data_IF_583651978041
#
_entry.id   IF_583651978041
#
_cell.length_a   1.000
_cell.length_b   1.000
_cell.length_c   1.000
_cell.angle_alpha   90.00
_cell.angle_beta   90.00
_cell.angle_gamma   90.00
#
_symmetry.space_group_name_H-M   'P 1'
#
loop_
_entity.id
_entity.type
_entity.pdbx_description
1 polymer ?
#
# COMPACT_ATOMS: atom_id res chain seq x y z
N UNK A 1 29.94 9.06 -29.18
CA UNK A 1 28.75 9.27 -28.90
C UNK A 1 27.33 9.80 -29.81
N UNK A 2 26.73 9.00 -30.10
CA UNK A 2 25.33 9.81 -31.17
C UNK A 2 24.65 9.60 -29.75
N UNK A 3 23.84 10.80 -29.79
CA UNK A 3 22.62 11.44 -29.23
C UNK A 3 21.66 11.35 -30.57
N UNK A 4 21.06 10.33 -30.79
CA UNK A 4 19.51 11.00 -31.67
C UNK A 4 18.70 10.82 -30.52
N UNK A 5 18.12 12.29 -30.59
CA UNK A 5 16.86 12.64 -30.09
C UNK A 5 16.05 12.17 -30.92
N UNK A 6 14.87 11.10 -30.27
CA UNK A 6 13.96 10.82 -30.91
C UNK A 6 13.11 12.17 -30.27
N UNK A 7 12.06 11.67 -31.72
CA UNK A 7 11.07 12.95 -32.44
C UNK A 7 9.83 12.52 -31.08
N UNK A 8 10.09 13.88 -30.36
CA UNK A 8 8.51 14.16 -29.65
C UNK A 8 7.14 13.30 -30.09
N UNK A 9 6.35 12.40 -29.53
CA UNK A 9 5.22 12.21 -30.29
C UNK A 9 4.13 12.61 -29.37
N UNK A 10 2.83 13.18 -30.37
CA UNK A 10 2.48 13.71 -30.04
C UNK A 10 0.65 13.28 -29.65
N UNK A 11 -0.30 13.36 -29.31
CA UNK A 11 -1.65 13.06 -29.39
C UNK A 11 -2.79 13.99 -28.82
N UNK A 12 -3.45 14.39 -29.67
CA UNK A 12 -4.82 15.63 -29.58
C UNK A 12 -5.94 14.97 -29.95
N UNK A 13 -7.01 15.92 -29.25
CA UNK A 13 -8.34 15.35 -29.48
C UNK A 13 -9.36 16.49 -28.84
N UNK A 14 -11.06 15.97 -28.34
CA UNK A 14 -11.35 16.53 -27.84
C UNK A 14 -12.45 16.06 -26.92
N UNK A 15 -12.76 16.69 -25.87
CA UNK A 15 -13.86 16.46 -25.02
C UNK A 15 -15.07 16.87 -25.02
N UNK A 16 -16.06 16.28 -25.59
CA UNK A 16 -17.42 16.63 -25.14
C UNK A 16 -18.33 15.85 -24.25
N UNK A 17 -19.47 16.55 -24.02
CA UNK A 17 -20.63 16.03 -23.18
C UNK A 17 -21.11 15.10 -24.05
N UNK A 18 -22.60 14.56 -23.06
CA UNK A 18 -23.90 13.53 -23.90
C UNK A 18 -24.94 14.41 -25.10
N UNK A 19 -24.48 15.78 -24.82
CA UNK A 19 -25.15 16.68 -25.90
C UNK A 19 -23.88 16.97 -26.94
N UNK A 20 -22.78 16.77 -27.05
CA UNK A 20 -21.84 17.02 -27.72
C UNK A 20 -21.28 18.15 -28.22
N UNK A 21 -21.28 19.03 -26.46
CA UNK A 21 -21.01 20.48 -26.42
C UNK A 21 -19.30 20.38 -25.67
N UNK A 22 -18.42 21.10 -26.12
CA UNK A 22 -17.11 20.88 -25.57
C UNK A 22 -17.01 21.32 -24.10
N UNK A 23 -16.46 20.54 -23.83
CA UNK A 23 -16.07 20.42 -22.01
C UNK A 23 -15.12 21.04 -21.71
N UNK A 24 -14.47 22.30 -21.58
CA UNK A 24 -13.24 22.85 -20.91
C UNK A 24 -13.24 22.48 -19.52
N UNK A 25 -11.96 22.65 -19.10
CA UNK A 25 -11.38 21.84 -17.54
C UNK A 25 -11.42 20.34 -17.12
N UNK A 26 -11.41 19.39 -18.42
CA UNK A 26 -11.53 18.07 -18.23
C UNK A 26 -9.90 17.42 -18.24
N UNK A 27 -9.40 17.28 -16.93
CA UNK A 27 -8.24 16.53 -16.73
C UNK A 27 -7.98 15.20 -17.67
N UNK A 28 -7.58 15.29 -18.93
CA UNK A 28 -7.46 14.02 -19.66
C UNK A 28 -5.66 13.66 -19.04
N UNK A 29 -5.39 12.18 -18.81
CA UNK A 29 -4.52 11.45 -18.69
C UNK A 29 -4.36 10.74 -19.34
N UNK A 30 -3.00 10.51 -20.33
CA UNK A 30 -2.51 9.62 -20.96
C UNK A 30 -1.59 8.58 -20.21
N UNK A 31 -2.25 7.03 -19.70
CA UNK A 31 -1.20 6.22 -19.05
C UNK A 31 -1.04 5.59 -19.80
N UNK A 32 0.73 4.83 -19.93
CA UNK A 32 1.62 3.72 -20.79
C UNK A 32 0.75 2.68 -19.63
N UNK A 33 0.56 1.68 -20.04
CA UNK A 33 0.31 0.17 -19.67
C UNK A 33 0.74 -0.51 -19.36
N UNK A 34 2.18 -0.48 -20.04
CA UNK A 34 3.63 -1.25 -19.81
C UNK A 34 4.51 -0.74 -19.10
N UNK A 35 4.75 0.66 -19.38
CA UNK A 35 5.56 1.67 -18.27
C UNK A 35 5.14 2.21 -17.46
N UNK A 36 5.41 3.03 -16.36
CA UNK A 36 5.23 3.83 -15.43
C UNK A 36 4.78 5.83 -15.66
N UNK A 37 4.78 5.62 -17.01
CA UNK A 37 4.61 6.79 -17.78
C UNK A 37 3.24 7.11 -17.14
N UNK A 38 3.25 7.95 -17.24
CA UNK A 38 2.03 8.84 -16.95
C UNK A 38 1.74 10.25 -17.10
N UNK A 39 1.23 10.98 -18.12
CA UNK A 39 0.99 12.50 -18.08
C UNK A 39 -0.35 12.97 -18.60
N UNK A 40 -0.31 14.08 -17.85
CA UNK A 40 -2.18 14.97 -17.21
C UNK A 40 -2.21 16.15 -18.31
N UNK A 41 -3.16 16.30 -18.99
CA UNK A 41 -3.23 17.36 -19.09
C UNK A 41 -4.71 18.11 -19.13
N UNK A 42 -5.18 19.67 -19.32
CA UNK A 42 -6.33 19.97 -18.99
C UNK A 42 -6.90 20.21 -20.59
N UNK A 43 -8.14 20.25 -20.83
CA UNK A 43 -8.80 20.99 -21.62
C UNK A 43 -8.92 22.55 -22.11
N UNK A 44 -8.49 22.78 -23.51
CA UNK A 44 -9.07 24.54 -23.10
C UNK A 44 -10.35 24.78 -23.08
N UNK A 45 -10.99 26.24 -23.49
CA UNK A 45 -12.52 26.64 -23.33
C UNK A 45 -13.03 26.00 -24.76
N UNK A 46 -12.42 25.50 -26.49
CA UNK A 46 -12.86 24.24 -26.99
C UNK A 46 -13.32 23.15 -27.20
N UNK A 47 -12.93 22.32 -25.71
CA UNK A 47 -12.53 21.50 -25.50
C UNK A 47 -11.43 20.27 -25.62
N UNK A 48 -10.63 21.51 -26.53
CA UNK A 48 -9.77 20.46 -26.85
C UNK A 48 -8.45 19.85 -26.00
N UNK A 49 -7.67 18.84 -26.07
CA UNK A 49 -6.26 18.53 -25.64
C UNK A 49 -5.26 18.16 -26.51
N UNK A 50 -4.02 18.29 -25.86
CA UNK A 50 -2.91 18.24 -26.24
C UNK A 50 -1.75 17.58 -25.89
N UNK A 51 -1.06 16.74 -26.33
CA UNK A 51 0.29 16.07 -25.62
C UNK A 51 1.51 16.59 -26.05
N UNK A 52 2.45 16.64 -25.89
CA UNK A 52 3.79 16.79 -26.96
C UNK A 52 4.64 16.21 -26.38
N UNK A 53 4.87 14.99 -25.74
CA UNK A 53 5.90 14.65 -25.26
C UNK A 53 5.41 13.13 -25.27
N UNK A 54 4.85 12.38 -25.41
CA UNK A 54 4.56 11.23 -25.62
C UNK A 54 5.53 10.08 -25.75
N UNK A 55 6.04 9.37 -24.77
CA UNK A 55 6.75 8.18 -25.77
C UNK A 55 6.28 7.61 -26.90
N UNK A 56 7.07 7.21 -27.73
CA UNK A 56 6.28 5.90 -28.69
C UNK A 56 5.57 4.62 -28.39
N UNK A 57 4.57 4.96 -27.56
CA UNK A 57 4.00 3.75 -26.70
C UNK A 57 2.48 3.93 -27.34
N UNK A 58 1.63 2.93 -26.83
CA UNK A 58 0.56 2.79 -26.57
C UNK A 58 -0.42 3.25 -25.04
N UNK A 59 -1.61 4.06 -24.85
CA UNK A 59 -1.86 4.84 -23.83
C UNK A 59 -3.05 4.16 -23.82
N UNK A 60 -3.67 3.84 -22.25
CA UNK A 60 -5.09 3.97 -21.72
C UNK A 60 -5.39 5.76 -21.01
N UNK A 61 -6.11 6.50 -21.93
CA UNK A 61 -6.70 7.53 -22.31
C UNK A 61 -7.55 7.60 -21.19
N UNK A 62 -7.85 8.40 -20.31
CA UNK A 62 -9.18 8.56 -19.13
C UNK A 62 -9.30 10.34 -19.06
N UNK A 63 -10.38 10.61 -18.96
CA UNK A 63 -10.66 11.62 -18.97
C UNK A 63 -11.66 12.11 -17.10
N UNK A 64 -11.72 12.86 -16.64
CA UNK A 64 -12.03 13.12 -15.37
C UNK A 64 -11.77 14.32 -15.37
N UNK A 65 -13.38 15.06 -14.40
CA UNK A 65 -13.44 16.61 -14.18
C UNK A 65 -14.33 16.24 -12.70
N UNK A 66 -13.15 17.67 -12.03
CA UNK A 66 -14.02 17.35 -10.36
C UNK A 66 -15.31 18.63 -10.38
N UNK A 67 -16.13 18.69 -10.33
CA UNK A 67 -17.09 19.45 -10.10
C UNK A 67 -17.79 19.61 -8.73
N UNK A 68 -17.46 20.53 -8.10
CA UNK A 68 -18.32 20.65 -6.55
C UNK A 68 -19.49 20.78 -6.81
N UNK A 69 -20.62 20.24 -6.17
CA UNK A 69 -22.20 20.94 -6.30
C UNK A 69 -21.95 22.45 -5.87
N UNK A 70 -23.85 22.69 -5.96
CA UNK A 70 -23.91 23.98 -5.68
C UNK A 70 -23.87 23.83 -3.85
N UNK A 71 -23.90 22.76 -3.73
CA UNK A 71 -23.95 23.13 -2.01
C UNK A 71 -22.31 22.72 -1.57
N UNK A 72 -21.64 23.09 -2.03
CA UNK A 72 -20.17 22.62 -1.38
C UNK A 72 -19.81 21.16 -1.18
N UNK A 73 -21.06 20.28 -1.44
CA UNK A 73 -21.06 18.90 -0.75
C UNK A 73 -20.73 17.80 -1.70
N UNK A 74 -19.63 17.03 -1.52
CA UNK A 74 -18.60 16.45 -2.67
C UNK A 74 -18.54 16.67 -4.12
N UNK A 75 -17.20 16.34 -4.28
CA UNK A 75 -16.92 16.25 -5.69
C UNK A 75 -17.99 15.39 -6.92
N UNK A 76 -18.29 15.94 -7.42
CA UNK A 76 -19.33 14.74 -8.35
C UNK A 76 -18.12 14.89 -9.62
N UNK A 77 -17.98 13.59 -9.90
CA UNK A 77 -16.50 13.11 -10.50
C UNK A 77 -17.61 12.92 -12.26
N UNK A 78 -17.86 13.96 -13.06
CA UNK A 78 -18.12 13.11 -14.14
C UNK A 78 -16.76 12.67 -14.87
N UNK A 79 -17.65 11.27 -15.69
CA UNK A 79 -16.16 10.35 -16.18
C UNK A 79 -16.63 10.13 -17.54
N UNK A 80 -15.30 9.99 -18.38
CA UNK A 80 -15.09 9.07 -19.82
C UNK A 80 -15.09 7.64 -19.06
N UNK A 81 -15.72 6.65 -20.14
CA UNK A 81 -15.16 5.14 -19.87
C UNK A 81 -13.55 5.77 -20.55
N UNK A 82 -12.70 4.90 -19.83
CA UNK A 82 -11.00 4.55 -20.32
C UNK A 82 -11.07 4.58 -22.23
N UNK A 83 -10.11 5.00 -22.74
CA UNK A 83 -9.75 4.77 -24.33
C UNK A 83 -8.64 3.22 -24.03
N UNK A 84 -8.94 2.21 -24.67
CA UNK A 84 -7.97 1.68 -24.20
C UNK A 84 -6.85 1.76 -25.59
N UNK A 85 -5.12 1.47 -25.72
CA UNK A 85 -4.69 1.30 -26.99
C UNK A 85 -4.66 2.24 -27.71
N UNK A 86 -4.53 3.29 -27.51
CA UNK A 86 -4.45 4.68 -28.11
C UNK A 86 -2.66 4.66 -28.60
N UNK A 87 -2.80 4.71 -29.92
CA UNK A 87 -1.08 5.33 -29.93
C UNK A 87 -0.21 6.71 -29.60
N UNK A 88 0.83 6.76 -29.97
CA UNK A 88 0.98 7.82 -30.09
C UNK A 88 1.13 8.59 -31.21
N UNK A 89 0.80 9.70 -30.99
CA UNK A 89 0.62 10.24 -32.46
C UNK A 89 -1.11 10.42 -32.99
N UNK A 90 -2.02 9.58 -32.29
CA UNK A 90 -3.02 9.97 -32.20
C UNK A 90 -4.08 11.40 -32.36
N UNK A 91 -4.55 11.33 -33.79
CA UNK A 91 -5.16 12.82 -34.07
C UNK A 91 -6.98 12.81 -33.61
N UNK A 92 -7.39 13.60 -34.03
CA UNK A 92 -9.36 13.82 -33.70
C UNK A 92 -9.64 13.01 -32.52
N UNK A 93 -8.96 12.20 -31.37
CA UNK A 93 -9.65 11.14 -30.06
C UNK A 93 -10.71 12.37 -29.82
N UNK A 94 -11.87 11.40 -29.89
CA UNK A 94 -12.93 12.54 -29.50
C UNK A 94 -13.21 11.43 -28.17
N UNK A 95 -13.10 11.77 -27.22
CA UNK A 95 -13.67 11.75 -25.49
C UNK A 95 -15.14 12.11 -25.41
N UNK A 96 -15.92 11.16 -24.94
CA UNK A 96 -17.49 11.64 -24.39
C UNK A 96 -17.58 11.65 -23.59
N UNK A 97 -17.60 12.19 -22.94
CA UNK A 97 -17.87 13.08 -20.91
C UNK A 97 -19.25 12.64 -20.47
N UNK A 98 -19.50 11.52 -19.75
CA UNK A 98 -20.39 11.61 -19.03
C UNK A 98 -20.63 11.98 -17.97
N UNK A 99 -21.54 13.10 -17.30
CA UNK A 99 -22.00 13.93 -16.17
C UNK A 99 -23.10 12.73 -15.49
N UNK A 100 -23.68 11.82 -16.30
CA UNK A 100 -24.28 10.29 -15.20
C UNK A 100 -23.16 10.33 -14.22
N UNK A 101 -23.29 9.52 -13.00
CA UNK A 101 -22.61 8.86 -12.20
C UNK A 101 -22.17 7.68 -13.06
N UNK A 102 -20.44 7.23 -12.48
CA UNK A 102 -20.18 5.90 -13.14
C UNK A 102 -20.82 5.31 -13.09
N UNK A 103 -21.41 3.64 -13.46
CA UNK A 103 -21.70 2.48 -12.85
C UNK A 103 -20.71 1.92 -11.53
N UNK A 104 -21.46 1.85 -10.68
CA UNK A 104 -20.62 1.80 -9.01
C UNK A 104 -21.34 -0.10 -9.27
N UNK A 105 -20.20 -0.82 -8.23
CA UNK A 105 -20.98 -2.06 -7.40
C UNK A 105 -20.70 -1.77 -5.89
N UNK A 106 -20.89 -2.75 -5.28
CA UNK A 106 -20.38 -2.49 -3.88
C UNK A 106 -19.23 -3.62 -3.61
N UNK A 107 -18.27 -3.43 -2.83
CA UNK A 107 -17.85 -4.93 -1.89
C UNK A 107 -17.44 -4.82 -0.76
N UNK A 108 -18.30 -6.00 -0.41
CA UNK A 108 -18.15 -6.59 1.26
C UNK A 108 -16.66 -7.66 1.69
N UNK A 109 -16.50 -7.20 2.40
CA UNK A 109 -15.07 -7.67 2.87
C UNK A 109 -15.51 -8.45 4.64
N UNK A 110 -14.64 -9.50 4.80
CA UNK A 110 -15.20 -10.42 5.70
C UNK A 110 -13.81 -10.83 6.17
N UNK A 111 -13.63 -10.60 7.40
CA UNK A 111 -12.60 -10.75 8.41
C UNK A 111 -12.46 -12.00 9.16
N UNK A 112 -11.70 -13.23 9.13
CA UNK A 112 -11.73 -14.11 9.97
C UNK A 112 -9.92 -14.37 10.52
N UNK A 113 -10.44 -15.31 11.54
CA UNK A 113 -9.07 -15.47 12.45
C UNK A 113 -8.83 -16.52 11.43
N UNK A 114 -7.53 -17.12 10.92
CA UNK A 114 -6.84 -17.69 10.09
C UNK A 114 -7.00 -19.06 10.56
N UNK A 115 -6.64 -19.06 11.96
CA UNK A 115 -6.40 -20.33 12.62
C UNK A 115 -8.11 -21.37 13.33
N UNK A 116 -8.61 -19.93 13.69
CA UNK A 116 -10.30 -21.04 13.46
C UNK A 116 -11.52 -20.45 12.97
N UNK A 117 -10.85 -19.71 12.21
CA UNK A 117 -11.83 -19.16 10.88
C UNK A 117 -13.25 -18.38 11.39
N UNK A 118 -13.30 -17.66 13.05
CA UNK A 118 -13.95 -16.92 13.51
C UNK A 118 -13.89 -15.31 12.90
N UNK A 119 -15.27 -14.86 13.36
CA UNK A 119 -15.30 -13.46 12.03
C UNK A 119 -14.23 -12.60 13.58
N UNK A 120 -13.17 -11.35 12.89
CA UNK A 120 -12.56 -10.92 13.60
C UNK A 120 -13.25 -9.50 14.17
N UNK A 121 -13.47 -9.54 15.78
CA UNK A 121 -14.17 -8.44 16.36
C UNK A 121 -13.77 -7.35 16.82
N UNK A 122 -12.40 -7.25 16.36
CA UNK A 122 -11.22 -5.96 16.71
C UNK A 122 -12.23 -5.28 16.21
N UNK A 123 -11.86 -3.48 15.98
CA UNK A 123 -11.80 -2.42 15.23
C UNK A 123 -11.00 -2.65 14.05
N UNK A 124 -11.59 -3.06 12.85
CA UNK A 124 -10.47 -3.11 11.62
C UNK A 124 -10.00 -1.67 11.09
N UNK A 125 -9.09 -1.52 10.43
CA UNK A 125 -8.77 -0.06 9.05
C UNK A 125 -9.14 -0.98 8.17
N UNK A 126 -10.09 -1.06 7.50
CA UNK A 126 -9.95 -1.84 5.96
C UNK A 126 -10.33 -0.62 4.69
N UNK A 127 -8.92 -0.26 3.95
CA UNK A 127 -9.37 0.47 3.40
C UNK A 127 -9.22 0.17 1.92
N UNK A 128 -9.87 0.71 1.00
CA UNK A 128 -10.25 0.34 -0.66
C UNK A 128 -9.27 1.84 -1.71
N UNK A 129 -8.60 1.32 -2.34
CA UNK A 129 -7.38 2.84 -2.64
C UNK A 129 -7.35 1.90 -4.41
N UNK A 130 -7.96 3.04 -5.12
CA UNK A 130 -7.91 3.02 -6.67
C UNK A 130 -6.75 3.90 -7.17
N UNK A 131 -6.96 4.72 -8.21
CA UNK A 131 -6.16 5.16 -8.70
C UNK A 131 -5.92 7.04 -7.96
N UNK A 132 -7.55 7.57 -8.50
CA UNK A 132 -7.71 8.43 -7.66
C UNK A 132 -8.49 8.65 -6.24
N UNK A 133 -8.79 7.31 -5.78
CA UNK A 133 -10.12 7.02 -4.35
C UNK A 133 -9.31 6.45 -3.47
N UNK A 134 -8.97 6.55 -2.36
CA UNK A 134 -8.92 5.84 -1.15
C UNK A 134 -10.22 6.80 -0.09
N UNK A 135 -10.58 5.19 0.13
CA UNK A 135 -11.97 5.10 1.13
C UNK A 135 -11.89 4.20 2.13
N UNK A 136 -12.30 4.83 3.44
CA UNK A 136 -12.34 3.51 4.72
C UNK A 136 -13.94 2.66 4.24
N UNK A 137 -13.98 1.39 4.70
CA UNK A 137 -14.94 0.82 4.64
C UNK A 137 -16.04 1.14 5.54
N UNK A 138 -17.22 0.69 5.80
CA UNK A 138 -18.21 0.75 6.78
C UNK A 138 -18.47 -0.32 7.24
N UNK A 139 -18.17 -0.27 8.94
CA UNK A 139 -18.66 -1.63 9.22
C UNK A 139 -20.18 -1.98 9.24
N UNK A 140 -20.72 -2.89 8.37
CA UNK A 140 -22.19 -3.35 8.93
C UNK A 140 -22.36 -4.59 9.69
N UNK A 141 -21.25 -5.20 9.83
CA UNK A 141 -21.97 -6.24 11.16
C UNK A 141 -20.30 -6.79 11.48
N UNK A 142 -19.83 -7.40 12.65
CA UNK A 142 -18.73 -7.66 13.19
C UNK A 142 -18.31 -8.29 12.29
N UNK A 143 -17.03 -8.29 12.35
CA UNK A 143 -15.58 -8.73 11.41
C UNK A 143 -16.52 -8.36 9.73
N UNK A 144 -17.60 -7.57 9.13
CA UNK A 144 -17.82 -7.33 8.06
C UNK A 144 -17.89 -5.92 7.67
N UNK A 145 -17.52 -5.45 6.91
CA UNK A 145 -17.14 -4.10 6.42
C UNK A 145 -17.71 -3.99 4.69
N UNK A 146 -17.98 -2.88 4.44
CA UNK A 146 -18.79 -3.15 3.46
C UNK A 146 -18.17 -1.26 2.55
N UNK A 147 -18.14 -1.45 1.55
CA UNK A 147 -17.92 -0.65 0.28
C UNK A 147 -19.31 -0.39 -0.73
N UNK A 148 -19.92 0.36 -0.16
CA UNK A 148 -20.68 0.84 -1.15
C UNK A 148 -20.93 2.12 -2.24
N UNK A 149 -21.18 1.78 -3.33
CA UNK A 149 -21.04 2.46 -4.96
C UNK A 149 -19.63 3.28 -4.67
N UNK A 150 -18.62 1.84 -5.20
CA UNK A 150 -17.76 1.93 -5.42
C UNK A 150 -17.54 1.76 -8.07
N UNK A 151 -16.95 3.11 -7.82
CA UNK A 151 -17.09 3.22 -9.14
C UNK A 151 -16.47 1.91 -9.89
N UNK A 152 -16.65 1.25 -10.72
CA UNK A 152 -16.85 -0.44 -11.75
C UNK A 152 -14.75 -0.03 -12.08
N UNK A 153 -14.08 -1.00 -11.57
CA UNK A 153 -12.68 -0.96 -11.71
C UNK A 153 -11.87 -1.84 -10.98
N UNK A 154 -10.61 -1.67 -10.85
CA UNK A 154 -9.38 -2.43 -10.28
C UNK A 154 -9.19 -1.61 -8.56
N UNK A 155 -9.09 -2.32 -7.35
CA UNK A 155 -8.81 -1.67 -6.41
C UNK A 155 -7.86 -2.57 -5.65
N UNK A 156 -7.02 -2.12 -4.69
CA UNK A 156 -6.61 -2.66 -3.85
C UNK A 156 -7.06 -2.43 -2.22
N UNK A 157 -7.16 -3.69 -1.84
CA UNK A 157 -7.91 -3.51 -0.75
C UNK A 157 -6.80 -3.72 0.92
N UNK A 158 -6.58 -3.08 1.57
CA UNK A 158 -5.45 -3.00 2.47
C UNK A 158 -6.84 -3.09 3.71
N UNK A 159 -6.07 -4.33 4.25
CA UNK A 159 -6.71 -4.67 6.21
C UNK A 159 -5.91 -4.61 7.10
N UNK A 160 -6.08 -3.86 7.85
CA UNK A 160 -5.31 -3.84 9.44
C UNK A 160 -5.91 -3.77 10.72
N UNK A 161 -5.83 -5.22 11.77
CA UNK A 161 -6.60 -5.42 12.61
C UNK A 161 -5.69 -5.82 13.57
N UNK A 162 -5.99 -5.09 14.64
CA UNK A 162 -5.19 -5.10 16.14
C UNK A 162 -5.08 -6.83 16.21
N UNK A 163 -3.40 -6.97 16.45
CA UNK A 163 -3.80 -8.37 17.03
C UNK A 163 -3.23 -9.18 15.47
N UNK A 164 -3.47 -9.17 14.03
CA UNK A 164 -3.44 -9.61 13.35
C UNK A 164 -2.30 -9.11 12.33
N UNK A 165 -1.79 -9.29 11.49
CA UNK A 165 -0.60 -8.88 10.11
C UNK A 165 -1.64 -8.53 9.15
N UNK A 166 -1.31 -7.63 9.07
CA UNK A 166 -1.93 -6.95 7.64
C UNK A 166 -1.82 -7.50 6.48
N UNK A 167 -2.80 -7.31 5.75
CA UNK A 167 -3.16 -8.09 4.43
C UNK A 167 -3.48 -7.30 3.35
N UNK A 168 -2.93 -7.58 1.95
CA UNK A 168 -3.70 -6.96 0.85
C UNK A 168 -4.17 -7.45 -0.53
N UNK A 169 -5.17 -7.33 -1.22
CA UNK A 169 -5.70 -7.79 -2.10
C UNK A 169 -6.03 -7.23 -3.15
N UNK A 170 -5.75 -7.64 -4.57
CA UNK A 170 -6.19 -7.04 -5.71
C UNK A 170 -7.97 -6.77 -5.74
N UNK A 171 -9.11 -6.43 -6.13
CA UNK A 171 -10.32 -6.84 -6.39
C UNK A 171 -10.54 -6.28 -7.51
N UNK A 172 -11.76 -6.39 -8.92
CA UNK A 172 -12.16 -5.91 -9.61
C UNK A 172 -14.00 -5.81 -9.15
N UNK A 173 -14.01 -4.51 -9.16
CA UNK A 173 -15.47 -4.15 -9.18
C UNK A 173 -16.39 -4.10 -10.49
N UNK A 174 -17.42 -4.77 -10.30
CA UNK A 174 -18.51 -4.60 -11.66
C UNK A 174 -19.91 -3.87 -11.07
N UNK A 175 -20.64 -3.67 -12.37
CA UNK A 175 -21.99 -3.01 -11.57
C UNK A 175 -22.97 -4.05 -11.51
N UNK A 176 -23.14 -5.06 -12.08
CA UNK A 176 -23.52 -6.71 -12.23
C UNK A 176 -23.16 -7.50 -11.15
N UNK A 177 -24.33 -8.65 -10.45
CA UNK A 177 -24.36 -9.47 -9.51
C UNK A 177 -24.01 -9.58 -8.15
N UNK A 178 -24.55 -8.36 -7.93
CA UNK A 178 -24.56 -7.99 -6.26
C UNK A 178 -22.99 -7.66 -5.99
N UNK A 179 -22.82 -7.23 -4.56
CA UNK A 179 -21.55 -7.18 -3.97
C UNK A 179 -20.20 -7.92 -3.88
N UNK A 180 -19.31 -7.64 -4.62
CA UNK A 180 -18.24 -8.30 -4.51
C UNK A 180 -18.21 -8.82 -3.12
N UNK A 181 -18.22 -10.11 -3.15
CA UNK A 181 -17.29 -10.71 -1.34
C UNK A 181 -15.72 -11.12 -1.42
N UNK A 182 -15.25 -10.36 -0.34
CA UNK A 182 -13.84 -11.06 -0.12
C UNK A 182 -13.32 -11.20 1.00
N UNK A 183 -13.26 -12.59 1.08
CA UNK A 183 -12.75 -12.97 2.55
C UNK A 183 -11.38 -13.11 2.70
N UNK A 184 -11.36 -12.28 3.53
CA UNK A 184 -9.65 -12.52 4.37
C UNK A 184 -9.42 -13.09 5.62
N UNK A 185 -9.06 -13.92 5.62
CA UNK A 185 -8.22 -15.24 6.50
C UNK A 185 -6.90 -14.38 7.40
N UNK A 186 -7.10 -13.72 8.48
CA UNK A 186 -5.78 -12.80 8.60
C UNK A 186 -4.54 -13.78 9.77
N UNK A 187 -3.83 -13.69 9.15
CA UNK A 187 -2.66 -14.57 10.45
C UNK A 187 -2.88 -13.31 11.51
N UNK A 188 -2.99 -14.44 12.98
CA UNK A 188 -2.18 -13.66 14.41
C UNK A 188 -1.14 -12.83 14.31
N UNK A 189 -0.77 -11.53 14.54
CA UNK A 189 0.55 -10.87 14.69
C UNK A 189 1.10 -11.38 16.45
N UNK A 190 2.00 -11.28 16.77
CA UNK A 190 2.96 -11.62 18.10
C UNK A 190 4.11 -10.71 18.10
N UNK A 191 3.37 -10.02 19.55
CA UNK A 191 4.24 -8.94 19.94
C UNK A 191 5.68 -9.83 20.40
N UNK A 192 6.60 -9.36 20.79
CA UNK A 192 8.20 -9.59 21.22
C UNK A 192 8.66 -8.68 22.24
N UNK A 193 9.21 -8.84 23.48
CA UNK A 193 9.46 -7.44 24.10
C UNK A 193 11.11 -8.18 24.41
N UNK A 194 12.51 -6.93 24.06
CA UNK A 194 13.53 -7.44 23.91
C UNK A 194 14.28 -7.05 24.93
N UNK A 195 14.44 -7.75 25.84
CA UNK A 195 15.57 -6.88 27.15
C UNK A 195 17.40 -7.06 26.71
N UNK A 196 17.98 -6.30 26.18
CA UNK A 196 19.06 -6.43 26.08
C UNK A 196 20.08 -6.25 27.36
N UNK A 197 20.33 -7.17 28.10
CA UNK A 197 21.32 -7.02 29.17
C UNK A 197 23.12 -6.86 28.99
N UNK A 198 23.37 -5.90 29.18
CA UNK A 198 25.02 -5.41 28.71
C UNK A 198 26.04 -5.82 30.46
N UNK A 199 26.58 -6.68 29.91
CA UNK A 199 27.58 -7.18 31.30
C UNK A 199 28.92 -6.27 31.47
N UNK A 200 28.89 -5.64 32.37
CA UNK A 200 30.74 -4.87 32.23
C UNK A 200 30.74 -3.88 31.26
N UNK A 201 29.31 -2.71 30.96
CA UNK A 201 29.83 -1.65 30.57
C UNK A 201 30.55 -0.80 31.10
N UNK A 202 31.86 -0.17 30.64
CA UNK A 202 32.56 0.83 31.00
C UNK A 202 32.42 1.81 30.22
N UNK A 203 31.40 2.22 28.85
CA UNK A 203 31.07 2.81 28.47
C UNK A 203 29.25 3.10 28.92
N UNK A 204 28.55 4.29 29.02
CA UNK A 204 27.10 4.08 28.90
C UNK A 204 26.91 3.50 27.41
N UNK A 205 26.12 3.01 27.39
CA UNK A 205 25.24 2.46 25.55
C UNK A 205 24.52 3.81 25.37
N UNK A 206 24.62 4.37 24.29
CA UNK A 206 23.69 5.51 23.72
C UNK A 206 22.50 4.68 23.21
N UNK A 207 22.59 3.87 22.39
CA UNK A 207 21.23 3.25 21.73
C UNK A 207 21.20 1.92 21.75
N UNK A 208 20.44 0.93 21.49
CA UNK A 208 20.24 -0.38 20.74
C UNK A 208 19.70 -0.35 19.75
N UNK A 209 20.54 -1.33 18.84
CA UNK A 209 19.41 -1.39 17.53
C UNK A 209 19.45 -3.10 17.34
N UNK A 210 18.19 -3.53 17.48
CA UNK A 210 18.06 -4.84 17.08
C UNK A 210 17.49 -5.07 15.57
N UNK A 211 17.89 -6.34 15.25
CA UNK A 211 17.73 -6.33 13.65
C UNK A 211 17.49 -8.00 13.83
N UNK A 212 15.70 -8.23 13.21
CA UNK A 212 15.27 -9.42 13.33
C UNK A 212 15.61 -10.06 11.70
N UNK A 213 15.40 -11.42 11.74
CA UNK A 213 15.48 -12.14 10.42
C UNK A 213 14.91 -13.38 10.62
N UNK A 214 13.86 -13.39 9.61
CA UNK A 214 13.23 -14.61 9.50
C UNK A 214 13.85 -15.99 8.90
N UNK A 215 13.56 -17.08 9.76
CA UNK A 215 14.62 -18.39 9.34
C UNK A 215 13.66 -18.92 8.45
N UNK A 216 14.02 -19.25 7.54
CA UNK A 216 13.09 -19.75 6.61
C UNK A 216 12.20 -19.91 5.75
N UNK A 217 12.00 -18.17 5.38
CA UNK A 217 10.63 -18.05 4.43
C UNK A 217 11.29 -17.23 2.98
N UNK A 218 10.62 -17.16 2.10
CA UNK A 218 10.64 -16.19 1.11
C UNK A 218 10.54 -15.24 1.09
N UNK A 219 11.86 -14.49 1.97
CA UNK A 219 11.61 -12.70 1.60
C UNK A 219 11.08 -12.02 2.23
N UNK A 220 10.05 -12.22 3.39
CA UNK A 220 9.44 -10.99 4.19
C UNK A 220 9.96 -11.04 5.61
N UNK A 221 11.17 -9.90 5.51
CA UNK A 221 11.21 -9.67 7.05
C UNK A 221 12.28 -9.58 7.44
N UNK A 222 13.41 -8.79 6.98
CA UNK A 222 14.52 -8.35 7.61
C UNK A 222 13.90 -6.82 8.59
N UNK A 223 13.82 -6.89 9.56
CA UNK A 223 13.62 -5.91 10.16
C UNK A 223 14.77 -4.87 11.16
N UNK A 224 14.68 -3.50 11.26
CA UNK A 224 15.62 -3.01 11.90
C UNK A 224 15.30 -1.94 13.08
N UNK A 225 15.49 -2.22 14.33
CA UNK A 225 14.33 -1.03 15.03
C UNK A 225 15.66 -0.54 16.02
N UNK A 226 15.71 0.89 16.11
CA UNK A 226 16.73 1.72 17.22
C UNK A 226 16.32 2.55 18.37
N UNK A 227 16.41 2.25 19.12
CA UNK A 227 15.99 3.12 20.40
C UNK A 227 16.81 3.37 21.03
N UNK A 228 16.58 4.67 21.95
CA UNK A 228 17.72 5.16 23.12
C UNK A 228 18.03 3.96 23.97
N UNK A 229 19.14 3.65 25.26
CA UNK A 229 19.36 2.44 25.79
C UNK A 229 18.44 2.81 26.91
N UNK A 230 17.57 1.52 27.63
CA UNK A 230 17.00 2.01 28.95
C UNK A 230 16.23 0.98 29.36
N UNK A 231 14.87 1.30 28.39
CA UNK A 231 13.72 0.39 28.48
C UNK A 231 13.80 -0.72 27.21
N UNK A 232 13.12 -2.03 28.20
CA UNK A 232 12.89 -2.53 26.81
C UNK A 232 12.60 -2.29 25.62
N UNK A 233 13.14 -3.60 25.09
CA UNK A 233 12.74 -2.73 23.41
C UNK A 233 11.14 -3.59 22.94
N UNK A 234 9.90 -3.02 22.81
CA UNK A 234 8.70 -3.85 21.90
C UNK A 234 8.63 -4.04 20.27
N UNK A 235 8.54 -5.42 20.17
CA UNK A 235 8.42 -5.48 19.41
C UNK A 235 7.28 -6.17 18.55
N UNK A 236 6.10 -5.51 17.95
CA UNK A 236 5.22 -5.34 17.47
C UNK A 236 5.08 -5.92 15.57
N UNK A 237 3.79 -6.95 15.29
CA UNK A 237 3.56 -6.87 14.09
C UNK A 237 4.68 -8.28 13.49
N UNK A 238 4.78 -9.24 14.31
CA UNK A 238 5.69 -10.09 13.96
C UNK A 238 4.87 -11.72 13.24
N UNK A 239 5.21 -12.26 12.36
CA UNK A 239 4.76 -13.51 12.03
C UNK A 239 5.16 -14.33 13.51
N UNK A 240 4.18 -15.72 13.58
CA UNK A 240 4.78 -16.53 14.44
C UNK A 240 6.24 -17.64 13.52
N UNK A 241 6.92 -17.76 14.07
CA UNK A 241 8.02 -19.06 13.98
C UNK A 241 9.28 -18.66 14.07
N UNK A 242 10.52 -19.29 13.42
CA UNK A 242 11.71 -18.87 13.87
C UNK A 242 12.47 -17.82 13.66
N UNK A 243 13.01 -17.13 14.54
CA UNK A 243 13.72 -15.72 14.04
C UNK A 243 15.03 -15.55 14.44
N UNK A 244 15.84 -15.46 13.58
CA UNK A 244 17.57 -14.90 14.01
C UNK A 244 17.29 -13.35 14.64
N UNK A 245 17.82 -13.37 15.85
CA UNK A 245 17.71 -11.54 16.73
C UNK A 245 19.09 -11.40 17.04
N UNK A 246 19.25 -10.34 16.23
CA UNK A 246 20.71 -9.69 17.11
C UNK A 246 20.51 -8.37 17.18
N UNK A 247 20.60 -8.30 18.60
CA UNK A 247 20.84 -6.84 19.09
C UNK A 247 22.38 -6.22 18.83
N UNK A 248 22.13 -4.68 18.95
CA UNK A 248 23.31 -4.05 18.58
C UNK A 248 23.52 -2.82 19.76
N UNK A 249 24.43 -3.03 20.88
CA UNK A 249 25.11 -1.73 21.10
C UNK A 249 25.44 -0.48 20.53
N UNK A 250 25.24 0.56 20.45
CA UNK A 250 25.69 2.02 19.92
C UNK A 250 26.47 2.62 20.61
N UNK A 251 27.67 3.24 20.72
CA UNK A 251 28.58 4.08 21.35
C UNK A 251 28.89 5.15 20.32
N UNK A 252 28.30 6.46 20.83
CA UNK A 252 28.78 7.55 19.63
C UNK A 252 28.82 7.02 17.66
N UNK A 253 27.16 6.48 17.68
CA UNK A 253 27.48 6.19 16.46
C UNK A 253 27.91 4.25 15.95
N UNK A 254 28.58 3.85 16.64
CA UNK A 254 29.72 2.66 16.31
C UNK A 254 29.20 1.64 17.30
N UNK A 255 28.64 0.72 16.74
CA UNK A 255 28.86 -0.53 17.38
C UNK A 255 29.75 -1.23 18.37
N UNK A 256 29.58 -1.13 19.43
CA UNK A 256 30.52 -1.68 20.41
C UNK A 256 30.44 -3.29 21.15
N UNK A 257 29.13 -3.56 20.88
CA UNK A 257 28.47 -5.08 21.71
C UNK A 257 27.65 -5.09 20.61
N UNK A 258 27.69 -6.92 20.23
CA UNK A 258 26.51 -7.34 19.65
C UNK A 258 26.11 -8.46 20.65
N UNK A 259 24.97 -9.31 20.48
CA UNK A 259 24.60 -10.68 20.29
C UNK A 259 23.58 -11.33 19.65
N UNK A 260 23.81 -12.01 19.22
CA UNK A 260 22.79 -12.97 18.15
C UNK A 260 22.60 -14.15 18.90
N UNK A 261 20.80 -14.07 19.10
CA UNK A 261 19.89 -15.34 19.40
C UNK A 261 19.08 -16.05 18.53
N UNK A 262 18.91 -17.03 18.28
CA UNK A 262 17.94 -17.45 17.73
C UNK A 262 16.66 -18.18 18.69
N UNK A 263 15.22 -17.24 18.28
CA UNK A 263 14.01 -17.18 19.06
C UNK A 263 13.05 -17.38 17.77
N UNK A 264 12.15 -18.77 18.88
CA UNK A 264 11.48 -19.22 18.28
C UNK A 264 10.15 -18.39 18.68
N UNK A 265 9.38 -17.28 18.13
CA UNK A 265 8.18 -16.64 18.41
C UNK A 265 6.64 -17.44 17.99
N UNK A 266 5.99 -18.17 19.11
CA UNK A 266 4.77 -19.08 19.16
C UNK A 266 3.89 -17.68 18.87
N UNK A 267 2.46 -18.37 18.03
CA UNK A 267 1.23 -17.81 18.57
C UNK A 267 1.06 -18.06 20.30
N UNK A 268 0.96 -16.62 21.27
CA UNK A 268 0.31 -16.79 22.58
C UNK A 268 -0.91 -16.67 21.83
N UNK A 269 -1.25 -17.59 23.23
CA UNK A 269 -2.82 -17.66 23.37
C UNK A 269 -3.47 -16.49 24.02
N UNK A 270 -3.86 -15.57 23.45
CA UNK A 270 -4.78 -14.28 23.53
C UNK A 270 -3.64 -13.44 24.24
N UNK A 271 -2.81 -12.23 24.85
CA UNK A 271 -2.19 -11.54 25.30
C UNK A 271 -0.86 -11.80 25.38
N UNK A 272 -0.24 -12.85 25.44
CA UNK A 272 1.07 -13.41 26.37
C UNK A 272 2.50 -12.70 25.05
N UNK A 273 3.05 -11.61 25.64
CA UNK A 273 4.25 -11.06 25.01
C UNK A 273 5.10 -11.75 25.30
N UNK A 274 5.74 -12.30 24.15
CA UNK A 274 7.53 -13.31 24.37
C UNK A 274 8.39 -12.33 24.71
N UNK A 275 9.11 -12.49 26.27
CA UNK A 275 10.00 -11.51 26.32
C UNK A 275 11.61 -12.42 25.73
N UNK A 276 12.36 -12.18 25.48
CA UNK A 276 13.97 -12.14 25.14
C UNK A 276 14.51 -11.88 25.84
N UNK A 277 15.79 -11.94 26.80
CA UNK A 277 16.89 -11.61 27.11
C UNK A 277 18.29 -12.15 26.13
N UNK A 278 18.70 -10.76 26.05
CA UNK A 278 20.19 -10.85 25.41
C UNK A 278 21.33 -10.58 26.23
N UNK A 279 22.19 -11.42 26.25
CA UNK A 279 23.60 -10.65 27.13
C UNK A 279 24.20 -10.56 25.98
N UNK A 280 24.75 -9.33 26.04
CA UNK A 280 25.45 -8.68 24.80
C UNK A 280 27.07 -8.23 25.05
N UNK A 281 28.25 -9.18 24.27
CA UNK A 281 29.43 -9.22 24.84
C UNK A 281 29.96 -7.98 23.46
N UNK A 282 31.62 -8.11 24.20
CA UNK A 282 31.59 -7.18 22.99
C UNK A 282 31.93 -7.70 21.67
N UNK A 283 31.97 -6.35 20.65
CA UNK A 283 32.41 -7.04 19.47
C UNK A 283 33.61 -7.20 19.45
N UNK A 284 34.61 -8.51 18.86
CA UNK A 284 36.13 -8.59 18.99
C UNK A 284 36.57 -9.70 19.61
N UNK A 285 35.76 -10.27 20.80
CA UNK A 285 36.11 -11.26 21.63
C UNK A 285 35.76 -12.62 20.49
N UNK A 286 36.28 -12.65 19.48
CA UNK A 286 36.31 -14.26 18.65
C UNK A 286 37.74 -14.80 19.13
N UNK A 287 37.70 -15.66 20.62
CA UNK A 287 38.54 -16.31 20.96
C UNK A 287 38.21 -17.99 19.67
N UNK A 288 39.13 -17.68 18.94
CA UNK A 288 38.85 -19.47 17.87
C UNK A 288 39.60 -20.82 19.33
N UNK A 289 38.85 -21.57 19.19
CA UNK A 289 38.92 -22.71 20.01
C UNK A 289 40.31 -23.15 19.88
N UNK A 290 41.08 -23.54 20.52
CA UNK A 290 42.38 -24.22 21.01
C UNK A 290 41.89 -25.56 21.52
#
# INVERSE_FOLDING_TARGET
LRIVLQRPHGLEGSVVDAAGEPMPDVFVTAADTTSRFSSTVATDGAGRFHFTRLPASRFRVSASQRFMDSHGTLPRFGHAEPIEDVPADTKDLLIRFSEAAPPTGSVRVRLLDARDGRPILTTPRVEVIGENLQRRGTPESAGTMVFPRLPMGEYQLRVEAKGYLSASRRVRVRSEGGPTVEEFRLEPAVGILVEPEVIDARELPSSAKIILIMSGGQGQGAFSYTQDFGEPIRLDNLHPGRWKLTAQILVRRRVVRSATKSVVINLAPRSGITRVRLRLVPVGSGKTPR
#
